data_IF_161568417332
#
_entry.id   IF_161568417332
#
_cell.length_a   1.000
_cell.length_b   1.000
_cell.length_c   1.000
_cell.angle_alpha   90.00
_cell.angle_beta   90.00
_cell.angle_gamma   90.00
#
_symmetry.space_group_name_H-M   'P 1'
#
loop_
_entity.id
_entity.type
_entity.pdbx_description
1 polymer ?
#
# COMPACT_ATOMS: atom_id res chain seq x y z
N UNK A 1 7.47 -11.45 -0.75
CA UNK A 1 6.25 -11.03 0.14
C UNK A 1 5.11 -11.41 -1.13
N UNK A 2 4.15 -11.49 -0.36
CA UNK A 2 2.60 -11.73 -1.44
C UNK A 2 1.99 -10.07 -1.54
N UNK A 3 1.87 -9.67 -2.08
CA UNK A 3 1.04 -8.44 -2.04
C UNK A 3 -0.23 -8.50 -2.80
N UNK A 4 -1.74 -8.21 -2.32
CA UNK A 4 -2.79 -8.85 -2.69
C UNK A 4 -3.31 -6.94 -2.84
N UNK A 5 -4.02 -6.64 -4.05
CA UNK A 5 -4.95 -5.50 -4.33
C UNK A 5 -6.39 -5.47 -4.58
N UNK A 6 -6.75 -4.82 -3.33
CA UNK A 6 -8.12 -4.27 -3.91
C UNK A 6 -8.87 -3.41 -3.96
N UNK A 7 -9.67 -2.81 -5.06
CA UNK A 7 -10.36 -2.27 -5.42
C UNK A 7 -12.04 -1.78 -4.70
N UNK A 8 -12.34 -0.49 -4.11
CA UNK A 8 -13.19 -0.73 -3.55
C UNK A 8 -14.24 0.63 -4.27
N UNK A 9 -15.70 0.24 -4.79
CA UNK A 9 -15.98 0.95 -5.79
C UNK A 9 -14.89 1.42 -6.65
N UNK A 10 -13.78 1.14 -7.45
CA UNK A 10 -13.07 1.41 -8.73
C UNK A 10 -12.40 0.32 -8.78
N UNK A 11 -12.56 0.49 -10.36
CA UNK A 11 -11.59 -0.97 -11.09
C UNK A 11 -10.22 -0.30 -11.08
N UNK A 12 -9.12 -0.91 -10.65
CA UNK A 12 -7.52 -0.55 -11.13
C UNK A 12 -7.08 -1.13 -12.08
N UNK A 13 -6.44 0.35 -12.85
CA UNK A 13 -5.58 -0.16 -13.61
C UNK A 13 -4.00 -1.56 -13.34
N UNK A 14 -3.85 -1.44 -14.55
CA UNK A 14 -2.54 -2.49 -14.45
C UNK A 14 -1.60 -1.89 -13.88
N UNK A 15 -1.45 -0.90 -14.38
CA UNK A 15 -0.66 0.16 -14.32
C UNK A 15 -0.37 0.97 -12.88
N UNK A 16 -1.12 0.68 -11.98
CA UNK A 16 -1.34 1.59 -10.68
C UNK A 16 -1.11 -0.04 -9.83
N UNK A 17 -1.31 -1.25 -10.30
CA UNK A 17 -0.85 -2.62 -9.88
C UNK A 17 0.30 -2.56 -9.75
N UNK A 18 0.89 -2.66 -10.47
CA UNK A 18 2.34 -2.75 -11.08
C UNK A 18 3.50 -1.89 -9.91
N UNK A 19 2.47 -0.54 -10.39
CA UNK A 19 3.27 0.43 -9.02
C UNK A 19 3.32 0.15 -7.96
N UNK A 20 2.30 -0.44 -7.69
CA UNK A 20 2.27 -0.77 -6.22
C UNK A 20 3.06 -1.88 -5.49
N UNK A 21 3.19 -3.21 -6.99
CA UNK A 21 4.04 -3.92 -6.31
C UNK A 21 5.53 -3.60 -6.17
N UNK A 22 5.60 -2.65 -7.01
CA UNK A 22 7.17 -2.13 -6.87
C UNK A 22 7.78 -1.54 -5.97
N UNK A 23 6.58 -0.86 -5.85
CA UNK A 23 7.38 0.05 -4.19
C UNK A 23 7.27 -0.98 -3.15
N UNK A 24 6.31 -2.04 -2.80
CA UNK A 24 5.98 -2.40 -2.05
C UNK A 24 7.43 -3.91 -2.07
N UNK A 25 7.95 -4.01 -3.18
CA UNK A 25 9.39 -4.53 -2.77
C UNK A 25 10.01 -4.45 -2.56
N UNK A 26 10.24 -2.86 -2.26
CA UNK A 26 11.20 -2.04 -1.44
C UNK A 26 11.28 -2.67 0.16
N UNK A 27 9.72 -2.58 0.87
CA UNK A 27 9.36 -2.97 2.11
C UNK A 27 9.67 -4.42 2.44
N UNK A 28 9.68 -5.72 1.22
CA UNK A 28 9.88 -6.85 0.79
C UNK A 28 11.03 -7.26 2.00
N UNK A 29 12.58 -6.40 1.69
CA UNK A 29 13.61 -6.62 1.95
C UNK A 29 13.44 -6.22 3.63
N UNK A 30 12.96 -5.35 4.02
CA UNK A 30 12.81 -5.12 5.46
C UNK A 30 11.85 -5.98 6.56
N UNK A 31 10.95 -6.66 5.47
CA UNK A 31 10.10 -7.54 6.36
C UNK A 31 10.21 -8.68 6.20
N UNK A 32 10.65 -9.25 5.06
CA UNK A 32 11.18 -10.64 4.89
C UNK A 32 10.32 -11.46 3.82
N UNK A 33 10.30 -12.35 3.24
CA UNK A 33 10.07 -12.50 2.05
C UNK A 33 8.67 -13.50 2.40
N UNK A 34 8.34 -13.85 3.93
CA UNK A 34 7.00 -14.74 4.27
C UNK A 34 6.34 -13.57 4.72
N UNK A 35 6.50 -12.27 4.47
CA UNK A 35 5.47 -11.02 4.99
C UNK A 35 4.52 -10.96 3.69
N UNK A 36 3.23 -10.19 4.47
CA UNK A 36 1.94 -10.19 3.63
C UNK A 36 1.47 -8.68 3.30
N UNK A 37 1.30 -8.31 2.12
CA UNK A 37 0.65 -7.12 2.40
C UNK A 37 -0.55 -7.01 1.39
N UNK A 38 -1.54 -6.14 1.71
CA UNK A 38 -3.00 -5.86 1.40
C UNK A 38 -2.63 -4.82 1.55
N UNK A 39 -2.96 -3.79 -0.10
CA UNK A 39 -3.50 -2.72 -0.38
C UNK A 39 -5.11 -2.48 -0.64
N UNK A 40 -5.52 -1.62 0.07
CA UNK A 40 -7.02 -1.56 0.03
C UNK A 40 -7.42 -0.03 -1.06
N UNK A 41 -7.61 0.00 -1.94
CA UNK A 41 -8.17 1.07 -2.90
C UNK A 41 -9.88 2.22 -2.47
N UNK A 42 -9.79 2.99 -2.00
CA UNK A 42 -11.23 3.49 -1.50
C UNK A 42 -11.32 4.45 -2.57
N UNK A 43 -12.27 4.94 -3.74
CA UNK A 43 -12.34 5.71 -3.99
C UNK A 43 -13.80 6.11 -3.65
N UNK A 44 -13.88 7.50 -3.58
CA UNK A 44 -14.89 8.42 -2.69
C UNK A 44 -15.30 9.46 -3.81
N UNK A 45 -16.09 10.27 -4.08
CA UNK A 45 -16.64 11.49 -4.73
C UNK A 45 -15.13 12.37 -5.26
N UNK A 46 -14.45 12.66 -4.55
CA UNK A 46 -13.25 13.56 -4.78
C UNK A 46 -11.93 12.91 -4.00
N UNK A 47 -12.10 11.66 -3.30
CA UNK A 47 -11.22 11.33 -2.23
C UNK A 47 -10.56 9.96 -3.19
N UNK A 48 -9.54 9.82 -2.59
CA UNK A 48 -8.70 8.18 -3.27
C UNK A 48 -8.21 8.16 -2.07
N UNK A 49 -8.68 7.05 -1.31
CA UNK A 49 -7.61 6.27 0.12
C UNK A 49 -7.03 4.90 -0.56
N UNK A 50 -6.16 5.64 0.15
CA UNK A 50 -5.17 3.69 -0.06
C UNK A 50 -4.62 3.39 0.91
N UNK A 51 -5.19 2.51 1.64
CA UNK A 51 -4.58 1.91 3.11
C UNK A 51 -3.53 0.28 2.74
N UNK A 52 -2.24 0.45 3.00
CA UNK A 52 -1.65 -0.60 3.26
C UNK A 52 -1.40 -1.48 4.78
N UNK A 53 -1.61 -2.69 4.45
CA UNK A 53 -1.42 -3.51 6.20
C UNK A 53 -0.22 -4.39 5.47
N UNK A 54 0.64 -4.56 5.99
CA UNK A 54 1.57 -5.28 5.73
C UNK A 54 1.75 -6.28 7.50
N UNK A 55 1.75 -7.84 6.78
CA UNK A 55 1.72 -9.02 8.12
C UNK A 55 3.24 -9.31 7.92
N UNK A 56 3.95 -9.31 9.26
CA UNK A 56 5.25 -10.33 9.13
C UNK A 56 4.92 -11.71 9.62
N UNK A 57 5.76 -13.04 9.45
CA UNK A 57 5.87 -13.75 9.53
C UNK A 57 6.24 -14.24 10.96
N UNK A 58 6.26 -13.20 11.93
CA UNK A 58 6.43 -13.13 13.45
C UNK A 58 5.37 -12.25 14.01
N UNK A 59 4.20 -12.59 13.38
CA UNK A 59 2.89 -11.89 13.79
C UNK A 59 3.08 -10.40 14.16
N UNK A 60 3.61 -9.91 13.90
CA UNK A 60 3.51 -8.13 13.53
C UNK A 60 2.50 -7.39 12.27
N UNK A 61 2.24 -6.60 12.78
CA UNK A 61 1.28 -5.68 11.72
C UNK A 61 1.35 -4.34 11.59
N UNK A 62 1.69 -3.80 10.71
CA UNK A 62 1.81 -2.78 10.44
C UNK A 62 0.98 -2.13 9.42
N UNK A 63 0.62 -1.09 9.65
CA UNK A 63 -0.92 -0.29 8.93
C UNK A 63 -0.65 1.10 8.81
N UNK A 64 -0.84 1.46 7.30
CA UNK A 64 -0.72 3.03 7.17
C UNK A 64 -2.19 2.86 5.88
N UNK A 65 -2.40 4.21 6.04
CA UNK A 65 -3.72 4.83 5.04
C UNK A 65 -3.59 6.33 5.08
N UNK A 66 -3.50 6.54 3.84
CA UNK A 66 -3.40 7.96 3.16
C UNK A 66 -4.99 7.81 1.99
N UNK A 67 -5.44 9.32 2.05
CA UNK A 67 -5.81 10.41 1.52
C UNK A 67 -5.77 11.11 0.26
N UNK A 68 -5.82 11.12 -0.53
CA UNK A 68 -5.26 11.93 -1.64
C UNK A 68 -5.99 12.32 -3.08
N UNK A 69 -6.43 13.60 -3.87
CA UNK A 69 -6.90 13.65 -4.99
C UNK A 69 -6.59 12.28 -6.00
N UNK A 70 -5.71 11.69 -5.77
CA UNK A 70 -5.05 10.68 -6.68
C UNK A 70 -4.47 9.71 -6.17
N UNK A 71 -4.73 8.48 -6.91
CA UNK A 71 -4.26 7.41 -5.96
C UNK A 71 -2.91 6.93 -6.00
N UNK A 72 -2.30 7.51 -6.85
CA UNK A 72 -0.21 7.88 -6.96
C UNK A 72 0.05 8.39 -5.76
N UNK A 73 -0.49 9.52 -5.54
CA UNK A 73 -0.39 10.63 -4.56
C UNK A 73 -0.46 9.89 -2.95
N UNK A 74 -1.77 9.10 -2.95
CA UNK A 74 -2.01 8.16 -1.67
C UNK A 74 -1.06 7.28 -1.44
N UNK A 75 -0.84 6.69 -2.79
CA UNK A 75 0.20 5.65 -2.58
C UNK A 75 1.51 6.15 -2.39
N UNK A 76 2.20 7.06 -3.09
CA UNK A 76 3.45 7.63 -2.62
C UNK A 76 3.52 8.18 -1.11
N UNK A 77 2.61 8.57 -0.72
CA UNK A 77 2.30 9.41 0.74
C UNK A 77 2.36 8.35 1.74
N UNK A 78 1.56 6.64 1.57
CA UNK A 78 1.64 5.92 2.35
C UNK A 78 3.15 5.16 2.41
N UNK A 79 3.57 4.88 1.63
CA UNK A 79 5.38 4.63 1.28
C UNK A 79 5.99 5.38 1.84
N UNK A 80 6.01 6.77 1.45
CA UNK A 80 6.81 7.46 2.36
C UNK A 80 6.60 8.13 3.74
N UNK A 81 5.52 7.38 4.36
CA UNK A 81 4.84 7.42 5.74
C UNK A 81 5.90 6.35 6.51
N UNK A 82 6.06 5.45 5.45
CA UNK A 82 6.14 4.16 6.04
C UNK A 82 8.16 3.91 6.89
N UNK A 83 8.91 5.15 5.73
CA UNK A 83 10.01 4.90 6.12
C UNK A 83 10.37 5.21 7.68
N UNK A 84 11.77 5.41 8.02
CA UNK A 84 11.89 5.76 9.20
C UNK A 84 12.43 7.29 9.24
N UNK A 85 11.86 7.74 8.51
CA UNK A 85 12.42 9.85 8.60
C UNK A 85 11.14 9.90 8.93
N UNK A 86 9.85 9.39 9.08
CA UNK A 86 8.87 9.85 9.32
C UNK A 86 9.14 10.68 10.30
N UNK A 87 9.71 10.81 11.10
CA UNK A 87 10.05 11.78 11.89
C UNK A 87 9.96 13.40 11.70
#
# INVERSE_FOLDING_TARGET
MKITITGRKVSLRDNFKERVEKKLKKFGRMFGEDASASVTVTVEKRRQTVEVTIRTADGMVYRSEQTAPEMNDALDEVVNARGPSNS
#
